data_IF_644794252381
#
_entry.id   IF_644794252381
#
_cell.length_a   1.000
_cell.length_b   1.000
_cell.length_c   1.000
_cell.angle_alpha   90.00
_cell.angle_beta   90.00
_cell.angle_gamma   90.00
#
_symmetry.space_group_name_H-M   'P 1'
#
loop_
_entity.id
_entity.type
_entity.pdbx_description
1 polymer ?
#
# COMPACT_ATOMS: atom_id res chain seq x y z
N UNK A 1 -24.90 20.49 29.01
CA UNK A 1 -23.45 21.02 28.19
C UNK A 1 -23.40 20.97 26.89
N UNK A 2 -23.86 21.47 26.29
CA UNK A 2 -23.90 21.88 24.88
C UNK A 2 -22.23 21.98 24.61
N UNK A 3 -21.49 20.85 23.90
CA UNK A 3 -20.15 20.98 23.32
C UNK A 3 -20.17 21.02 22.01
N UNK A 4 -21.18 22.45 21.37
CA UNK A 4 -20.79 23.22 20.15
C UNK A 4 -19.63 23.04 19.85
N UNK A 5 -18.38 22.26 19.80
CA UNK A 5 -16.88 22.49 19.30
C UNK A 5 -17.77 23.11 17.54
N UNK A 6 -17.36 24.58 17.44
CA UNK A 6 -17.09 24.78 16.02
C UNK A 6 -16.23 23.48 15.58
N UNK A 7 -17.09 22.42 14.43
CA UNK A 7 -16.18 22.06 13.64
C UNK A 7 -14.86 22.88 12.96
N UNK A 8 -13.68 22.50 13.40
CA UNK A 8 -12.35 23.36 12.92
C UNK A 8 -12.83 22.94 11.30
N UNK A 9 -12.54 23.81 10.59
CA UNK A 9 -12.52 23.68 9.05
C UNK A 9 -11.66 23.34 8.70
N UNK A 10 -11.31 21.55 7.99
CA UNK A 10 -10.29 20.50 8.43
C UNK A 10 -10.01 20.45 6.71
N UNK A 11 -9.03 20.61 6.39
CA UNK A 11 -8.19 20.21 5.27
C UNK A 11 -6.83 19.37 5.42
N UNK A 12 -7.34 18.34 4.98
CA UNK A 12 -6.59 16.96 5.18
C UNK A 12 -5.71 16.48 3.84
N UNK A 13 -4.51 17.09 3.48
CA UNK A 13 -4.06 16.21 2.39
C UNK A 13 -3.28 14.73 2.77
N UNK A 14 -3.85 13.71 1.69
CA UNK A 14 -3.47 12.63 1.64
C UNK A 14 -2.22 12.25 0.79
N UNK A 15 -1.01 11.78 0.85
CA UNK A 15 -0.04 11.19 0.20
C UNK A 15 0.31 9.70 0.21
N UNK A 16 0.52 9.26 -1.27
CA UNK A 16 0.82 7.53 -1.47
C UNK A 16 2.22 8.16 -1.83
N UNK A 17 3.43 7.26 -1.94
CA UNK A 17 4.66 7.80 -2.36
C UNK A 17 5.79 6.55 -2.10
N UNK A 18 5.32 5.81 -1.20
CA UNK A 18 6.79 5.07 -0.32
C UNK A 18 7.59 4.27 -1.87
N UNK A 19 6.58 3.05 -2.23
CA UNK A 19 6.91 2.62 -3.31
C UNK A 19 6.53 2.78 -4.73
N UNK A 20 5.31 2.21 -5.28
CA UNK A 20 4.72 2.66 -6.71
C UNK A 20 3.49 3.85 -6.68
N UNK A 21 2.78 3.73 -7.67
CA UNK A 21 1.77 4.59 -7.89
C UNK A 21 1.73 5.71 -7.03
N UNK A 22 2.20 6.73 -6.93
CA UNK A 22 2.81 8.32 -6.06
C UNK A 22 1.10 8.83 -6.42
N UNK A 23 0.97 8.98 -5.52
CA UNK A 23 -1.25 9.70 -5.89
C UNK A 23 -1.21 11.01 -4.25
N UNK A 24 -2.12 11.52 -4.36
CA UNK A 24 -2.59 12.52 -3.46
C UNK A 24 -4.17 13.06 -3.41
N UNK A 25 -4.81 12.61 -2.28
CA UNK A 25 -6.19 13.00 -2.91
C UNK A 25 -6.58 14.21 -0.97
N UNK A 26 -7.76 15.23 -1.65
CA UNK A 26 -7.81 15.60 -0.53
C UNK A 26 -9.24 15.67 0.09
N UNK A 27 -9.27 16.02 1.65
CA UNK A 27 -10.41 15.61 2.20
C UNK A 27 -10.70 17.03 2.79
N UNK A 28 -11.87 17.22 2.41
CA UNK A 28 -12.47 18.23 3.43
C UNK A 28 -13.51 17.83 4.47
N UNK A 29 -13.13 18.15 5.14
CA UNK A 29 -14.75 18.24 6.52
C UNK A 29 -15.09 16.16 6.70
N UNK A 30 -14.20 15.40 6.01
CA UNK A 30 -14.57 14.33 6.43
C UNK A 30 -15.34 13.85 4.34
N UNK A 31 -15.36 14.60 3.32
CA UNK A 31 -15.56 14.42 2.07
C UNK A 31 -14.42 14.69 1.41
N UNK A 32 -14.41 13.45 0.63
CA UNK A 32 -13.29 13.13 -0.44
C UNK A 32 -13.73 14.58 -1.34
N UNK A 33 -12.87 15.62 -2.05
CA UNK A 33 -13.03 16.66 -2.56
C UNK A 33 -12.39 16.12 -3.81
N UNK A 34 -10.96 15.76 -4.19
CA UNK A 34 -10.06 15.38 -5.11
C UNK A 34 -9.58 14.30 -4.85
N UNK A 35 -8.83 13.34 -6.00
CA UNK A 35 -7.76 12.55 -5.95
C UNK A 35 -7.24 12.34 -7.29
N UNK A 36 -6.29 11.73 -7.24
CA UNK A 36 -5.48 11.85 -8.73
C UNK A 36 -3.66 11.15 -8.70
N UNK A 37 -3.51 10.06 -9.23
CA UNK A 37 -2.87 9.42 -9.47
C UNK A 37 -1.50 10.39 -10.14
N UNK A 38 0.01 10.38 -10.22
CA UNK A 38 0.45 10.90 -10.37
C UNK A 38 1.07 10.75 -12.01
N UNK A 39 1.04 9.09 -12.36
CA UNK A 39 0.70 9.21 -13.49
C UNK A 39 -0.20 9.29 -14.50
N UNK A 40 -1.49 10.38 -13.82
CA UNK A 40 -2.16 10.78 -14.92
C UNK A 40 -1.83 11.61 -15.49
N UNK A 41 -0.88 12.61 -14.86
CA UNK A 41 0.21 13.94 -15.56
C UNK A 41 1.61 13.35 -15.78
N UNK A 42 2.36 12.86 -15.27
CA UNK A 42 3.85 12.51 -15.73
C UNK A 42 3.33 11.51 -16.71
N UNK A 43 2.81 10.68 -17.17
CA UNK A 43 2.76 9.97 -17.85
C UNK A 43 3.88 8.51 -17.64
N UNK A 44 4.35 8.58 -16.62
CA UNK A 44 5.40 7.68 -16.47
C UNK A 44 4.83 6.62 -16.05
N UNK A 45 4.96 5.16 -16.28
CA UNK A 45 3.89 4.13 -16.14
C UNK A 45 4.30 4.06 -14.36
N UNK A 46 3.06 3.58 -13.39
CA UNK A 46 3.47 3.68 -11.87
C UNK A 46 3.69 4.29 -11.45
N UNK A 47 3.57 6.10 -12.16
CA UNK A 47 4.20 7.08 -11.80
C UNK A 47 5.83 7.48 -11.24
N UNK A 48 6.12 6.56 -10.76
CA UNK A 48 7.41 6.21 -11.04
C UNK A 48 8.16 4.80 -10.70
N UNK A 49 9.27 4.44 -10.78
CA UNK A 49 9.54 2.96 -10.45
C UNK A 49 9.68 2.66 -9.13
N UNK A 50 9.30 1.72 -8.71
CA UNK A 50 9.25 0.97 -7.20
C UNK A 50 10.82 0.97 -7.00
N UNK A 51 11.91 1.84 -6.45
CA UNK A 51 12.85 1.54 -5.89
C UNK A 51 13.41 1.80 -4.30
N UNK A 52 14.24 1.34 -3.72
CA UNK A 52 14.66 2.20 -2.77
C UNK A 52 15.15 3.18 -2.58
N UNK A 53 15.55 3.65 -3.72
CA UNK A 53 16.18 5.12 -4.06
C UNK A 53 16.00 6.54 -4.03
N UNK A 54 14.29 6.35 -4.58
CA UNK A 54 13.36 6.92 -4.40
C UNK A 54 11.90 7.38 -3.60
N UNK A 55 11.75 6.66 -2.81
CA UNK A 55 10.70 6.40 -1.63
C UNK A 55 10.27 8.24 -0.99
N UNK A 56 11.30 8.78 -1.80
CA UNK A 56 11.35 10.41 -1.18
C UNK A 56 10.62 11.12 -2.64
N UNK A 57 10.31 10.66 -3.75
CA UNK A 57 9.71 11.45 -4.52
C UNK A 57 8.27 11.42 -4.01
N UNK A 58 7.49 12.65 -4.51
CA UNK A 58 6.30 13.14 -4.24
C UNK A 58 5.53 13.09 -5.10
N UNK A 59 4.05 12.98 -5.77
CA UNK A 59 3.12 13.12 -6.55
C UNK A 59 2.72 14.85 -6.44
N UNK A 60 3.94 15.82 -7.20
CA UNK A 60 3.70 17.10 -7.28
C UNK A 60 2.83 17.37 -7.82
N UNK A 61 2.41 16.56 -8.91
CA UNK A 61 0.92 17.41 -10.05
C UNK A 61 -0.03 16.82 -9.47
N UNK A 62 -0.48 15.83 -9.00
CA UNK A 62 -1.41 14.97 -8.08
C UNK A 62 -1.27 16.17 -7.31
N UNK A 63 -0.28 16.57 -5.71
CA UNK A 63 -0.85 17.63 -5.42
C UNK A 63 -1.41 18.82 -5.62
N UNK A 64 -0.58 19.37 -6.46
CA UNK A 64 -1.50 20.92 -7.22
C UNK A 64 -2.87 20.81 -7.88
N UNK A 65 -3.03 19.76 -8.63
CA UNK A 65 -4.25 19.16 -9.35
C UNK A 65 -5.31 19.37 -7.88
N UNK A 66 -5.05 18.35 -6.91
CA UNK A 66 -5.64 18.52 -5.95
C UNK A 66 -6.48 19.86 -4.78
N UNK A 67 -5.43 20.87 -5.07
CA UNK A 67 -5.59 22.14 -4.56
C UNK A 67 -6.18 23.12 -5.46
N UNK A 68 -5.84 22.97 -6.93
CA UNK A 68 -6.27 23.58 -7.80
C UNK A 68 -7.96 22.98 -7.67
N UNK A 69 -8.36 21.72 -7.68
CA UNK A 69 -9.53 21.19 -7.87
C UNK A 69 -10.58 21.96 -6.89
N UNK A 70 -10.17 21.89 -5.38
CA UNK A 70 -10.74 22.44 -4.54
C UNK A 70 -10.54 23.57 -4.72
N UNK A 71 -10.28 24.88 -4.93
CA UNK A 71 -9.73 25.86 -5.34
C UNK A 71 -9.56 26.53 -4.20
N UNK A 72 -8.34 25.85 -3.42
CA UNK A 72 -7.66 26.66 -2.10
C UNK A 72 -6.43 26.70 -2.63
N UNK A 73 -5.35 27.41 -1.86
CA UNK A 73 -3.98 27.43 -1.61
C UNK A 73 -3.24 26.77 -0.38
N UNK A 74 -2.18 26.56 -0.49
CA UNK A 74 -1.73 25.10 0.52
C UNK A 74 -1.73 25.51 1.43
N UNK A 75 -1.53 26.98 1.95
CA UNK A 75 -2.14 27.98 3.58
C UNK A 75 -3.30 26.96 4.24
N UNK A 76 -4.71 26.38 3.94
CA UNK A 76 -5.47 26.22 3.89
C UNK A 76 -5.16 24.32 4.18
N UNK A 77 -4.46 23.52 4.27
CA UNK A 77 -4.18 22.03 4.67
C UNK A 77 -3.95 22.71 6.40
N UNK A 78 -4.74 21.79 6.96
CA UNK A 78 -4.50 21.84 8.42
C UNK A 78 -3.70 20.96 8.53
N UNK A 79 -4.08 19.36 8.31
CA UNK A 79 -3.14 18.01 8.42
C UNK A 79 -3.10 17.22 7.20
N UNK A 80 -1.38 16.60 7.57
CA UNK A 80 -1.04 15.34 6.46
C UNK A 80 -0.94 14.32 6.60
N UNK A 81 -1.93 13.89 5.83
CA UNK A 81 -1.36 12.04 6.06
C UNK A 81 -0.59 11.42 5.06
N UNK A 82 -0.20 10.24 5.29
CA UNK A 82 1.04 9.63 4.53
C UNK A 82 1.20 8.45 4.52
N UNK A 83 0.52 7.19 3.48
CA UNK A 83 0.44 6.13 3.91
C UNK A 83 1.48 4.84 3.95
N UNK A 84 2.19 5.70 4.74
CA UNK A 84 3.65 4.51 5.49
C UNK A 84 4.18 5.22 7.07
N UNK A 85 4.42 4.00 7.95
CA UNK A 85 4.91 4.32 9.19
C UNK A 85 6.33 4.03 8.70
N UNK A 86 7.46 4.21 8.66
CA UNK A 86 8.68 3.99 8.37
C UNK A 86 9.20 3.69 9.76
N UNK A 87 9.00 3.86 10.58
CA UNK A 87 9.45 3.53 12.27
C UNK A 87 8.97 1.87 12.37
N UNK A 88 7.52 1.54 12.00
CA UNK A 88 7.05 0.20 11.76
C UNK A 88 7.85 -0.40 10.86
N UNK A 89 7.98 -0.37 10.09
CA UNK A 89 9.27 -1.01 9.34
C UNK A 89 10.52 -1.43 9.62
N UNK A 90 10.74 -0.56 10.72
CA UNK A 90 12.31 -0.73 11.13
C UNK A 90 11.94 -1.63 12.36
N UNK A 91 10.85 -1.45 13.45
CA UNK A 91 10.61 -2.14 14.21
C UNK A 91 10.71 -3.86 13.81
N UNK A 92 9.86 -4.06 12.41
CA UNK A 92 8.98 -4.90 12.12
C UNK A 92 10.33 -6.41 11.88
N UNK A 93 11.33 -5.61 11.54
CA UNK A 93 12.59 -7.06 11.49
C UNK A 93 12.32 -7.48 10.43
N UNK A 94 11.75 -7.37 8.92
CA UNK A 94 11.77 -7.92 7.58
C UNK A 94 12.81 -8.67 7.05
N UNK A 95 12.77 -9.82 7.79
CA UNK A 95 13.77 -10.36 7.58
C UNK A 95 14.64 -10.39 6.23
N UNK A 96 16.34 -10.44 6.38
CA UNK A 96 16.80 -10.01 4.93
C UNK A 96 16.11 -11.78 4.25
N UNK A 97 15.89 -10.66 3.11
CA UNK A 97 15.53 -12.07 2.28
C UNK A 97 17.02 -11.80 1.21
N UNK A 98 18.00 -13.04 1.47
CA UNK A 98 18.96 -13.19 0.68
C UNK A 98 19.42 -13.10 -0.36
N UNK A 99 17.96 -12.99 -1.81
CA UNK A 99 17.72 -12.69 -2.84
C UNK A 99 17.65 -11.05 -2.64
N UNK A 100 18.62 -10.33 -2.47
CA UNK A 100 18.03 -9.13 -1.97
C UNK A 100 18.27 -8.92 -4.04
N UNK A 101 16.81 -7.68 -3.99
CA UNK A 101 16.20 -7.90 -5.15
C UNK A 101 17.97 -6.55 -5.89
N UNK A 102 18.37 -6.55 -6.99
CA UNK A 102 19.16 -5.28 -7.56
C UNK A 102 19.46 -4.33 -7.12
N UNK A 103 17.91 -4.08 -6.78
CA UNK A 103 17.44 -2.25 -6.10
C UNK A 103 18.12 -2.06 -4.47
N UNK A 104 18.36 -3.59 -3.57
CA UNK A 104 18.79 -3.76 -2.11
C UNK A 104 17.71 -4.44 -1.39
N UNK A 105 16.54 -4.14 -1.73
CA UNK A 105 15.48 -4.65 -0.98
C UNK A 105 15.74 -5.55 -0.31
N UNK A 106 15.51 -5.57 0.61
CA UNK A 106 15.28 -7.10 1.94
C UNK A 106 16.94 -6.78 2.19
N UNK A 107 18.19 -6.26 2.13
CA UNK A 107 19.11 -6.19 2.97
C UNK A 107 19.44 -5.00 3.74
N UNK A 108 19.90 -5.13 4.73
CA UNK A 108 20.72 -4.11 6.30
C UNK A 108 20.04 -2.46 5.01
N UNK A 109 21.35 -2.33 4.45
CA UNK A 109 21.67 -1.42 3.91
C UNK A 109 20.83 -0.45 3.22
N UNK A 110 20.02 -1.30 2.06
CA UNK A 110 18.78 -0.85 1.48
C UNK A 110 17.78 -0.41 2.53
N UNK A 111 17.38 -0.92 3.43
CA UNK A 111 16.64 -0.76 4.09
C UNK A 111 16.55 0.29 5.05
N UNK A 112 17.83 0.20 5.44
CA UNK A 112 18.38 1.94 6.06
C UNK A 112 18.26 3.10 5.40
N UNK A 113 18.92 2.83 4.14
CA UNK A 113 18.47 4.05 2.62
C UNK A 113 17.21 3.92 2.51
N UNK A 114 16.53 3.03 2.25
CA UNK A 114 14.43 3.68 2.60
C UNK A 114 14.52 4.64 3.32
N UNK A 115 14.81 4.55 4.63
CA UNK A 115 14.26 4.50 6.12
C UNK A 115 14.71 6.05 5.92
N UNK A 116 16.11 6.49 5.45
CA UNK A 116 16.83 7.98 5.70
C UNK A 116 16.11 8.62 4.48
N UNK A 117 15.59 8.34 3.62
CA UNK A 117 15.16 8.75 2.26
C UNK A 117 13.46 9.09 2.63
N UNK A 118 13.14 8.13 3.23
CA UNK A 118 11.53 8.15 3.52
C UNK A 118 10.97 9.74 4.25
N UNK A 119 12.74 9.58 5.13
CA UNK A 119 12.66 10.55 6.63
C UNK A 119 12.46 11.94 5.93
N UNK A 120 12.88 12.48 4.86
CA UNK A 120 12.70 13.49 4.23
C UNK A 120 11.67 13.82 3.44
N UNK A 121 11.15 13.59 3.63
CA UNK A 121 9.56 13.32 2.69
C UNK A 121 8.48 14.69 3.54
N UNK A 122 8.65 14.92 5.08
CA UNK A 122 7.91 15.99 5.70
C UNK A 122 8.57 17.42 5.14
N UNK A 123 10.49 17.46 4.94
CA UNK A 123 10.86 18.61 4.79
C UNK A 123 10.71 18.93 3.47
N UNK A 124 10.39 17.79 2.35
CA UNK A 124 10.53 18.48 0.71
C UNK A 124 8.78 18.59 0.54
N UNK A 125 7.95 18.11 1.07
CA UNK A 125 7.03 18.55 1.40
C UNK A 125 6.24 19.66 1.62
N UNK A 126 6.65 20.11 2.58
CA UNK A 126 7.15 22.02 3.11
C UNK A 126 7.46 22.61 2.10
N UNK A 127 8.94 22.32 1.31
CA UNK A 127 9.08 23.11 0.00
C UNK A 127 8.34 23.27 -1.30
N UNK A 128 8.02 21.54 -1.26
CA UNK A 128 6.64 22.21 -2.67
C UNK A 128 5.50 23.05 -1.88
N UNK A 129 4.93 23.04 -0.85
CA UNK A 129 4.04 23.62 -0.45
C UNK A 129 4.36 24.93 -0.23
N UNK A 130 5.80 25.37 -0.14
CA UNK A 130 6.00 27.12 0.43
C UNK A 130 5.38 27.29 1.63
N UNK A 131 5.28 26.29 2.84
CA UNK A 131 5.14 26.30 3.86
C UNK A 131 5.66 24.95 5.05
N UNK A 132 5.77 25.48 6.00
CA UNK A 132 6.17 24.23 7.20
C UNK A 132 4.94 23.41 7.55
N UNK A 133 5.04 21.59 7.17
CA UNK A 133 3.74 21.27 7.45
C UNK A 133 4.57 20.03 8.46
N UNK A 134 5.72 19.99 9.22
CA UNK A 134 6.03 18.96 9.29
C UNK A 134 5.20 18.81 10.74
N UNK A 135 5.10 20.17 11.83
CA UNK A 135 4.28 19.59 12.93
C UNK A 135 2.71 18.96 12.87
N UNK A 136 2.38 18.85 11.39
CA UNK A 136 0.83 18.60 10.82
C UNK A 136 0.95 17.33 10.16
N UNK A 137 2.26 16.71 9.62
CA UNK A 137 2.73 15.67 9.06
C UNK A 137 2.09 14.20 9.83
N UNK A 138 1.59 13.18 9.42
CA UNK A 138 1.14 12.00 10.22
C UNK A 138 1.87 11.12 9.48
N UNK A 139 2.70 10.26 9.90
CA UNK A 139 2.74 8.35 9.31
C UNK A 139 1.85 7.52 9.61
N UNK A 140 1.01 7.24 8.82
CA UNK A 140 0.25 6.23 8.88
C UNK A 140 0.34 5.20 8.48
N UNK A 141 -0.07 3.98 8.92
CA UNK A 141 0.33 3.09 8.39
C UNK A 141 -0.36 1.93 7.33
N UNK A 142 0.56 1.29 6.67
CA UNK A 142 0.29 0.99 5.33
C UNK A 142 -1.35 0.45 5.17
N UNK A 143 -1.40 -0.52 5.65
CA UNK A 143 -2.65 -1.53 5.62
C UNK A 143 -3.56 -1.20 6.06
N UNK A 144 -3.69 0.21 7.08
CA UNK A 144 -4.81 0.98 7.67
C UNK A 144 -5.00 2.28 6.73
N UNK A 145 -4.49 2.37 5.56
CA UNK A 145 -4.90 3.14 5.29
C UNK A 145 -5.21 2.78 3.63
N UNK A 146 -4.99 1.43 3.25
CA UNK A 146 -5.93 0.34 2.80
C UNK A 146 -7.20 0.06 3.23
N UNK A 147 -7.26 0.44 4.20
CA UNK A 147 -9.19 -0.52 5.05
C UNK A 147 -9.46 1.10 5.14
N UNK A 148 -8.95 2.21 5.02
CA UNK A 148 -9.36 3.62 5.45
C UNK A 148 -10.32 3.93 3.99
N UNK A 149 -9.49 3.54 3.03
CA UNK A 149 -9.56 4.22 1.73
C UNK A 149 -11.00 3.67 0.90
N UNK A 150 -10.63 1.61 1.55
CA UNK A 150 -12.47 0.93 1.15
C UNK A 150 -13.23 1.38 1.76
N UNK A 151 -13.24 1.41 3.33
CA UNK A 151 -14.29 1.30 4.09
C UNK A 151 -14.95 2.64 4.36
N UNK A 152 -14.14 3.93 4.20
CA UNK A 152 -14.44 5.31 4.59
C UNK A 152 -15.63 5.81 2.84
N UNK A 153 -15.28 5.48 1.73
CA UNK A 153 -16.01 5.72 0.56
C UNK A 153 -16.74 4.73 0.20
N UNK A 154 -17.22 3.85 1.31
CA UNK A 154 -17.94 2.53 1.09
C UNK A 154 -19.50 2.82 1.72
N UNK A 155 -20.76 2.58 1.25
CA UNK A 155 -22.21 2.95 1.82
C UNK A 155 -22.32 1.97 3.43
N UNK A 156 -21.23 1.38 3.92
CA UNK A 156 -21.47 0.79 4.55
C UNK A 156 -21.22 1.33 6.01
N UNK A 157 -21.67 1.31 7.12
CA UNK A 157 -21.93 1.45 8.48
C UNK A 157 -20.84 0.71 9.11
N UNK A 158 -20.90 -0.42 8.80
CA UNK A 158 -20.70 -1.90 9.64
C UNK A 158 -20.42 -2.69 8.80
N UNK A 159 -19.06 -3.05 8.21
CA UNK A 159 -18.31 -4.43 7.38
C UNK A 159 -17.42 -4.55 8.34
N UNK A 160 -16.97 -5.85 7.59
CA UNK A 160 -15.78 -6.52 7.45
C UNK A 160 -14.56 -5.97 6.50
N UNK A 161 -13.51 -5.48 7.13
CA UNK A 161 -12.66 -5.37 6.09
C UNK A 161 -11.28 -5.94 6.28
N UNK A 162 -11.26 -6.01 4.53
CA UNK A 162 -9.87 -7.00 4.81
C UNK A 162 -8.67 -6.28 3.43
N UNK A 163 -7.71 -5.92 3.79
CA UNK A 163 -6.68 -5.64 3.12
C UNK A 163 -5.26 -6.51 3.06
N UNK A 164 -5.25 -7.03 1.61
CA UNK A 164 -4.07 -7.97 1.26
C UNK A 164 -3.27 -7.68 0.26
N UNK A 165 -1.81 -7.70 1.04
CA UNK A 165 -1.18 -6.71 -0.39
C UNK A 165 0.74 -7.51 -0.15
N UNK A 166 1.44 -7.01 -0.87
CA UNK A 166 2.87 -8.13 -1.10
C UNK A 166 2.83 -7.80 0.26
N UNK A 167 3.72 -6.36 0.59
CA UNK A 167 3.35 -5.85 2.17
C UNK A 167 3.77 -4.50 2.16
N UNK A 168 3.35 -4.07 3.52
CA UNK A 168 3.07 -2.84 4.26
C UNK A 168 5.22 -2.73 4.41
N UNK A 169 4.35 -2.04 5.74
CA UNK A 169 5.72 -1.98 7.01
C UNK A 169 6.34 -3.36 7.02
N UNK A 170 5.53 -4.13 7.36
CA UNK A 170 5.87 -5.74 7.95
C UNK A 170 4.66 -6.37 7.90
N UNK A 171 3.74 -6.11 8.20
CA UNK A 171 2.36 -6.61 7.29
C UNK A 171 2.13 -7.28 5.87
N UNK A 172 0.99 -7.89 5.46
CA UNK A 172 1.10 -8.77 4.48
C UNK A 172 -0.43 -8.41 4.03
N UNK A 173 -0.94 -9.30 5.16
CA UNK A 173 -2.73 -8.83 5.24
C UNK A 173 -3.35 -8.61 6.85
N UNK A 174 -4.19 -7.65 6.68
CA UNK A 174 -4.65 -6.60 7.50
C UNK A 174 -6.69 -7.05 7.30
N UNK A 175 -6.84 -8.17 8.71
CA UNK A 175 -8.42 -8.18 8.79
C UNK A 175 -8.91 -7.28 9.81
N UNK A 176 -9.96 -6.39 9.87
CA UNK A 176 -10.71 -5.59 10.70
C UNK A 176 -12.10 -5.60 10.14
N UNK A 177 -12.75 -4.47 11.41
CA UNK A 177 -14.26 -4.06 11.13
C UNK A 177 -14.06 -2.81 11.47
N UNK A 178 -14.62 -2.30 10.18
CA UNK A 178 -15.04 -0.95 10.23
C UNK A 178 -16.22 -0.93 10.88
N UNK A 179 -16.17 0.07 11.46
CA UNK A 179 -17.99 0.76 12.63
C UNK A 179 -18.37 2.35 12.33
N UNK A 180 -18.74 2.69 11.90
CA UNK A 180 -18.90 4.47 11.68
C UNK A 180 -18.10 5.21 11.33
N UNK A 181 -16.73 6.02 12.32
CA UNK A 181 -16.18 6.58 11.99
C UNK A 181 -14.34 5.76 12.21
N UNK A 182 -14.70 4.51 12.53
CA UNK A 182 -13.04 3.78 13.31
C UNK A 182 -13.27 2.50 12.56
N UNK A 183 -11.92 2.22 12.30
CA UNK A 183 -11.69 0.83 12.51
C UNK A 183 -10.85 0.26 13.16
N UNK A 184 -11.16 -1.44 13.40
CA UNK A 184 -10.37 -2.36 14.51
C UNK A 184 -9.93 -3.23 13.99
N UNK A 185 -8.55 -3.04 14.36
CA UNK A 185 -7.94 -4.78 13.90
C UNK A 185 -8.40 -6.12 14.68
N UNK A 186 -8.58 -6.66 14.18
CA UNK A 186 -9.15 -8.13 14.56
C UNK A 186 -8.00 -8.92 14.39
N UNK A 187 -6.90 -9.33 13.51
CA UNK A 187 -6.15 -9.68 12.67
C UNK A 187 -4.94 -9.22 11.90
N UNK A 188 -3.14 -9.37 12.19
CA UNK A 188 -2.67 -9.46 11.01
C UNK A 188 -2.00 -10.34 11.03
N UNK A 189 -1.93 -10.62 9.77
CA UNK A 189 -0.61 -11.30 9.10
C UNK A 189 0.54 -10.54 8.54
N UNK A 190 2.07 -11.19 9.05
CA UNK A 190 3.25 -10.44 8.47
C UNK A 190 4.22 -11.15 7.49
N UNK A 191 5.17 -10.54 7.30
CA UNK A 191 6.06 -11.09 6.76
C UNK A 191 6.89 -12.20 7.00
N UNK A 192 7.01 -13.69 6.20
CA UNK A 192 7.21 -13.80 4.60
C UNK A 192 5.84 -14.36 4.25
N UNK A 193 4.33 -14.30 5.35
CA UNK A 193 3.34 -15.36 4.93
C UNK A 193 2.62 -13.77 4.19
N UNK A 194 2.88 -13.77 2.82
CA UNK A 194 2.07 -12.81 2.00
C UNK A 194 1.78 -14.08 0.55
N UNK A 195 0.23 -13.51 0.40
CA UNK A 195 -0.19 -13.71 -0.92
C UNK A 195 -0.01 -13.08 -1.56
N UNK A 196 0.42 -11.61 -1.75
CA UNK A 196 0.60 -11.11 -2.71
C UNK A 196 2.22 -11.26 -3.35
N UNK A 197 2.80 -11.56 -2.60
CA UNK A 197 4.32 -11.90 -2.80
C UNK A 197 4.32 -13.00 -3.66
N UNK A 198 3.92 -14.38 -3.40
CA UNK A 198 2.83 -15.06 -4.23
C UNK A 198 2.66 -14.99 -5.21
N UNK A 199 1.64 -14.22 -5.43
CA UNK A 199 1.66 -13.42 -6.86
C UNK A 199 2.62 -12.68 -7.75
N UNK A 200 3.58 -12.22 -6.90
CA UNK A 200 4.70 -11.47 -7.21
C UNK A 200 5.66 -12.86 -8.05
N UNK A 201 6.08 -13.36 -6.90
CA UNK A 201 6.61 -14.90 -8.07
C UNK A 201 5.85 -16.06 -8.92
N UNK A 202 4.36 -15.80 -8.91
CA UNK A 202 3.76 -16.21 -10.18
C UNK A 202 4.23 -15.64 -10.80
N UNK A 203 3.98 -13.89 -10.95
CA UNK A 203 4.47 -12.98 -12.57
C UNK A 203 5.17 -13.35 -12.79
N UNK A 204 6.48 -13.55 -12.17
CA UNK A 204 7.58 -13.24 -12.46
C UNK A 204 8.36 -15.02 -13.24
N UNK A 205 7.62 -16.26 -12.65
CA UNK A 205 7.62 -17.46 -12.85
C UNK A 205 6.82 -17.64 -14.56
N UNK A 206 5.86 -17.12 -15.15
CA UNK A 206 5.17 -16.88 -16.42
C UNK A 206 5.96 -16.04 -17.07
N UNK A 207 7.08 -15.40 -16.89
CA UNK A 207 7.94 -14.71 -17.22
C UNK A 207 7.55 -12.86 -17.35
N UNK A 208 6.76 -12.54 -16.79
CA UNK A 208 5.75 -11.20 -17.21
C UNK A 208 6.39 -10.18 -16.10
N UNK A 209 7.65 -10.65 -15.06
CA UNK A 209 8.66 -9.85 -14.05
C UNK A 209 8.05 -9.27 -13.05
N UNK A 210 8.21 -8.27 -12.40
CA UNK A 210 7.99 -8.12 -10.80
C UNK A 210 6.79 -7.58 -10.85
N UNK A 211 6.07 -6.41 -12.03
CA UNK A 211 4.77 -5.86 -12.25
C UNK A 211 4.14 -6.19 -13.22
N UNK A 212 4.26 -7.48 -13.54
CA UNK A 212 3.03 -7.97 -14.18
C UNK A 212 2.08 -8.88 -13.90
N UNK A 213 1.66 -8.52 -12.43
CA UNK A 213 0.42 -9.22 -12.01
C UNK A 213 -0.97 -9.46 -12.08
N UNK A 214 -1.11 -7.70 -13.02
CA UNK A 214 -2.20 -7.68 -13.82
C UNK A 214 -2.16 -8.33 -15.42
N UNK A 215 -1.00 -8.86 -15.18
CA UNK A 215 -1.07 -9.68 -16.83
C UNK A 215 -1.38 -11.23 -16.30
N UNK A 216 -0.98 -12.04 -15.17
CA UNK A 216 -1.48 -12.84 -14.64
C UNK A 216 -3.15 -13.10 -14.52
N UNK A 217 -3.50 -12.04 -13.95
CA UNK A 217 -5.10 -11.96 -13.68
C UNK A 217 -5.65 -11.67 -15.35
N UNK A 218 -5.40 -11.15 -15.89
CA UNK A 218 -5.80 -11.19 -17.53
C UNK A 218 -6.13 -12.88 -17.88
N UNK A 219 -4.62 -13.00 -18.03
CA UNK A 219 -4.69 -14.35 -17.98
C UNK A 219 -5.82 -15.20 -17.32
N UNK A 220 -5.82 -15.62 -16.42
CA UNK A 220 -6.90 -16.06 -15.68
C UNK A 220 -8.30 -16.52 -15.89
N UNK A 221 -8.58 -15.67 -16.90
CA UNK A 221 -9.85 -15.34 -17.74
C UNK A 221 -10.23 -16.81 -18.79
N UNK A 222 -8.94 -16.92 -19.17
CA UNK A 222 -8.61 -18.21 -19.81
C UNK A 222 -8.43 -19.96 -19.49
N UNK A 223 -8.06 -19.23 -18.08
CA UNK A 223 -7.93 -20.80 -17.15
C UNK A 223 -8.77 -21.78 -17.17
N UNK A 224 -8.36 -22.58 -16.80
CA UNK A 224 -9.29 -23.92 -15.57
C UNK A 224 -8.80 -23.21 -14.02
N UNK A 225 -9.53 -23.21 -13.69
CA UNK A 225 -9.52 -23.24 -11.97
C UNK A 225 -8.56 -24.37 -11.02
N UNK A 226 -9.75 -25.48 -11.82
CA UNK A 226 -9.75 -26.37 -10.80
C UNK A 226 -8.25 -27.44 -11.10
N UNK A 227 -7.56 -27.02 -12.33
CA UNK A 227 -6.70 -27.79 -12.99
C UNK A 227 -5.69 -27.96 -12.39
N UNK A 228 -5.11 -26.95 -11.36
CA UNK A 228 -3.92 -26.46 -10.70
C UNK A 228 -4.46 -26.27 -9.46
N UNK A 229 -5.61 -26.73 -8.92
CA UNK A 229 -5.95 -26.57 -7.21
C UNK A 229 -5.27 -27.35 -6.25
N UNK A 230 -5.21 -28.37 -6.85
CA UNK A 230 -4.77 -29.29 -5.73
C UNK A 230 -3.00 -28.99 -5.39
N UNK A 231 -2.34 -28.88 -7.05
CA UNK A 231 -1.25 -28.35 -6.20
C UNK A 231 -0.34 -26.76 -5.56
N UNK A 232 -1.75 -25.62 -6.02
CA UNK A 232 -1.87 -24.31 -4.84
C UNK A 232 -2.14 -24.84 -3.80
N UNK A 233 -2.48 -25.52 -3.20
CA UNK A 233 -3.01 -26.20 -1.87
C UNK A 233 -1.59 -26.29 -1.25
N UNK A 234 -0.44 -26.82 -1.76
CA UNK A 234 0.56 -27.32 -0.65
C UNK A 234 1.54 -25.88 -1.12
N UNK A 235 1.05 -25.03 -1.52
CA UNK A 235 2.09 -23.83 -1.54
C UNK A 235 1.44 -23.29 -0.41
N UNK A 236 -0.04 -22.75 -0.06
CA UNK A 236 -0.60 -21.93 1.01
C UNK A 236 -1.33 -23.24 1.48
N UNK A 237 -1.03 -23.14 3.01
CA UNK A 237 -1.96 -24.12 4.16
C UNK A 237 -2.37 -22.99 5.03
N UNK A 238 -4.04 -23.37 5.17
CA UNK A 238 -4.85 -22.44 6.15
C UNK A 238 -5.45 -23.66 7.21
N UNK A 239 -5.37 -23.05 8.20
CA UNK A 239 -5.80 -23.61 9.36
C UNK A 239 -7.40 -23.14 9.66
N UNK A 240 -8.24 -23.77 10.33
CA UNK A 240 -9.79 -23.88 10.61
C UNK A 240 -10.23 -22.43 11.23
N UNK A 241 -8.72 -22.16 11.89
CA UNK A 241 -8.75 -20.60 12.83
C UNK A 241 -8.64 -19.35 11.51
N UNK A 242 -8.34 -19.61 10.22
CA UNK A 242 -7.95 -19.09 8.94
C UNK A 242 -6.55 -18.27 8.86
N UNK A 243 -5.72 -18.78 9.85
CA UNK A 243 -4.42 -18.40 9.92
C UNK A 243 -3.80 -19.09 8.07
N UNK A 244 -3.12 -18.66 7.84
CA UNK A 244 -2.38 -19.38 6.67
C UNK A 244 -0.80 -19.02 6.57
N UNK A 245 -0.19 -20.20 6.55
CA UNK A 245 1.06 -20.11 5.76
C UNK A 245 1.56 -20.06 4.68
N UNK A 246 2.03 -19.39 4.19
CA UNK A 246 2.83 -19.36 2.55
C UNK A 246 3.77 -19.94 2.40
N UNK A 247 4.56 -20.62 1.15
CA UNK A 247 5.61 -20.81 1.22
C UNK A 247 6.65 -20.10 0.35
N UNK A 248 6.00 -18.76 0.58
CA UNK A 248 6.93 -17.85 0.05
C UNK A 248 8.63 -17.48 0.60
N UNK A 249 8.96 -18.13 2.24
CA UNK A 249 10.29 -18.35 2.84
C UNK A 249 11.18 -19.78 2.10
N UNK A 250 10.20 -20.96 1.70
CA UNK A 250 10.50 -22.34 1.33
C UNK A 250 11.15 -22.21 0.29
N UNK A 251 12.72 -22.11 -0.06
CA UNK A 251 13.40 -22.31 -1.32
C UNK A 251 13.07 -24.09 -1.42
N UNK A 252 13.08 -25.13 -0.43
CA UNK A 252 13.23 -26.27 -0.38
C UNK A 252 12.03 -26.58 -1.70
N UNK A 253 10.30 -26.00 -1.69
CA UNK A 253 9.63 -26.46 -2.00
C UNK A 253 9.21 -26.16 -3.17
N UNK A 254 10.40 -25.47 -4.24
CA UNK A 254 10.50 -25.19 -5.73
C UNK A 254 10.22 -26.11 -6.42
N UNK A 255 9.55 -26.83 -6.68
CA UNK A 255 9.51 -27.79 -8.37
C UNK A 255 9.02 -27.24 -9.53
N UNK A 256 9.90 -27.24 -10.07
CA UNK A 256 10.05 -26.52 -11.87
C UNK A 256 8.84 -26.74 -12.43
N UNK A 257 8.12 -27.56 -12.25
CA UNK A 257 7.45 -28.28 -13.26
C UNK A 257 5.82 -27.66 -12.94
N UNK A 258 5.55 -26.65 -12.38
CA UNK A 258 4.07 -26.83 -12.05
C UNK A 258 3.66 -25.04 -13.11
N UNK A 259 2.90 -25.19 -13.84
CA UNK A 259 2.44 -23.77 -14.49
C UNK A 259 1.04 -23.81 -13.92
N UNK A 260 0.56 -22.67 -13.35
CA UNK A 260 -0.17 -22.57 -12.36
C UNK A 260 -1.20 -21.53 -12.65
N UNK A 261 -2.21 -21.57 -12.39
CA UNK A 261 -3.36 -20.51 -12.58
C UNK A 261 -4.15 -20.01 -11.47
N UNK A 262 -4.43 -18.47 -10.81
CA UNK A 262 -4.72 -18.09 -9.50
C UNK A 262 -5.46 -16.91 -9.95
N UNK A 263 -6.63 -17.09 -9.58
CA UNK A 263 -7.59 -15.80 -9.78
C UNK A 263 -7.83 -15.03 -8.26
N UNK A 264 -6.89 -13.98 -8.12
CA UNK A 264 -7.50 -13.37 -7.17
C UNK A 264 -7.40 -11.57 -7.76
N UNK A 265 -8.24 -10.96 -6.95
CA UNK A 265 -8.80 -9.81 -7.12
C UNK A 265 -7.95 -8.83 -6.30
N UNK A 266 -6.78 -7.79 -6.79
CA UNK A 266 -6.02 -7.13 -6.42
C UNK A 266 -7.07 -5.82 -7.05
N UNK A 267 -7.46 -5.44 -5.54
CA UNK A 267 -8.57 -3.85 -5.70
C UNK A 267 -7.04 -2.81 -5.36
N UNK A 268 -6.42 -1.86 -6.46
CA UNK A 268 -5.81 -0.78 -6.27
C UNK A 268 -6.85 0.31 -6.69
N UNK A 269 -7.05 1.06 -5.41
CA UNK A 269 -7.57 2.22 -6.14
C UNK A 269 -6.93 3.57 -5.09
#
# INVERSE_FOLDING_TARGET
MDRNTARQDAWILGINSAYHEPSACLVHNGKLVAAAEEERFSRVRHGKPADLKNPHWLPEQSIRYCLAEAGIESGAITEVGYSFAPELRLAGNVAVDTEATPEGAGTIEGEERFYRLLRQVPQRLSLLLGQDVRDRFRWIEHHLCHAASAFFVSPFEDAAVLSVDGIGEAATTWLGRGQGNRLHLLAEFGYPNSLGLLWTKLSRFLGFGNYGQWKVMALAAYGDPDRFYPAFRTFVECDDSGNFEGAVADRSRSRPDICVYVCMYSCTI
#
